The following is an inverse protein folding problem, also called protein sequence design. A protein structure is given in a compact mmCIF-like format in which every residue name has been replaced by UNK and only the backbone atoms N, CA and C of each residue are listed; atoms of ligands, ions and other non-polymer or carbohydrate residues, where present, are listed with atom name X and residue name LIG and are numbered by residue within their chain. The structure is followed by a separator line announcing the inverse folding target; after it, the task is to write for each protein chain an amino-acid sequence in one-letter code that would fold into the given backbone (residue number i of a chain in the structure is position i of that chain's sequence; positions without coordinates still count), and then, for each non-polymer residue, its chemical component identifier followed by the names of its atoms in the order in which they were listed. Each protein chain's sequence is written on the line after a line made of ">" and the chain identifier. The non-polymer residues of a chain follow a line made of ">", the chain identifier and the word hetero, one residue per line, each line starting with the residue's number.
data_IF_401554450759
#
_entry.id   IF_401554450759
#
_cell.length_a   1.000
_cell.length_b   1.000
_cell.length_c   1.000
_cell.angle_alpha   90.00
_cell.angle_beta   90.00
_cell.angle_gamma   90.00
#
_symmetry.space_group_name_H-M   'P 1'
#
loop_
_entity.id
_entity.type
_entity.pdbx_description
1 polymer ?
#
# COMPACT_ATOMS: atom_id res chain seq x y z
N UNK A 1 -6.30 -16.68 -27.22
CA UNK A 1 -5.65 -16.24 -26.86
C UNK A 1 -5.88 -16.31 -24.90
N UNK A 2 -5.01 -16.08 -24.44
CA UNK A 2 -4.62 -16.43 -23.21
C UNK A 2 -5.07 -14.73 -22.49
N UNK A 3 -6.30 -14.38 -21.45
CA UNK A 3 -6.15 -13.08 -21.15
C UNK A 3 -6.05 -13.29 -19.57
N UNK A 4 -5.66 -12.47 -18.67
CA UNK A 4 -5.69 -12.01 -17.77
C UNK A 4 -6.35 -10.88 -17.23
N UNK A 5 -6.94 -11.07 -16.32
CA UNK A 5 -7.80 -9.36 -15.98
C UNK A 5 -7.23 -9.06 -14.36
N UNK A 6 -6.50 -7.81 -14.54
CA UNK A 6 -6.51 -7.48 -12.78
C UNK A 6 -7.23 -6.50 -12.85
N UNK A 7 -7.79 -7.02 -10.94
CA UNK A 7 -9.04 -6.01 -10.53
C UNK A 7 -7.82 -5.04 -9.54
N UNK A 8 -8.28 -4.03 -9.95
CA UNK A 8 -7.51 -2.90 -8.40
C UNK A 8 -8.01 -1.54 -7.91
N UNK A 9 -8.26 -0.67 -7.33
CA UNK A 9 -8.97 0.40 -6.87
C UNK A 9 -8.80 1.49 -7.65
N UNK A 10 -9.56 2.81 -7.75
CA UNK A 10 -9.25 3.97 -9.07
C UNK A 10 -8.21 4.79 -8.19
N UNK A 11 -7.23 4.73 -7.32
CA UNK A 11 -6.33 5.86 -6.84
C UNK A 11 -5.41 5.73 -7.52
N UNK A 12 -4.62 6.60 -7.95
CA UNK A 12 -3.36 7.36 -8.93
C UNK A 12 -2.56 5.55 -8.51
N UNK A 13 -2.35 5.62 -7.02
CA UNK A 13 -1.48 4.81 -6.75
C UNK A 13 -1.53 3.39 -6.94
N UNK A 14 -3.06 2.98 -6.72
CA UNK A 14 -3.18 1.47 -6.86
C UNK A 14 -3.39 1.24 -8.62
N UNK A 15 -3.48 2.12 -9.33
CA UNK A 15 -3.58 2.33 -10.96
C UNK A 15 -1.52 1.62 -11.38
N UNK A 16 -1.12 2.75 -10.86
CA UNK A 16 0.41 2.76 -11.13
C UNK A 16 1.01 1.52 -10.74
N UNK A 17 0.22 0.82 -9.59
CA UNK A 17 0.46 -0.62 -8.97
C UNK A 17 0.21 -1.67 -9.87
N UNK A 18 -1.08 -1.82 -10.10
CA UNK A 18 -1.66 -2.43 -11.53
C UNK A 18 -0.76 -2.54 -12.85
N UNK A 19 -0.66 -1.39 -12.77
CA UNK A 19 -0.13 -1.16 -14.37
C UNK A 19 1.48 -1.64 -14.32
N UNK A 20 1.97 -1.43 -13.35
CA UNK A 20 3.52 -2.23 -12.81
C UNK A 20 3.40 -3.44 -12.99
N UNK A 21 2.69 -4.34 -12.26
CA UNK A 21 2.37 -5.91 -12.12
C UNK A 21 1.83 -6.23 -13.59
N UNK A 22 1.23 -5.42 -14.33
CA UNK A 22 0.40 -5.85 -15.90
C UNK A 22 2.15 -5.44 -16.69
N UNK A 23 2.93 -4.81 -16.75
CA UNK A 23 4.05 -4.54 -17.22
C UNK A 23 5.45 -5.76 -17.15
N UNK A 24 5.32 -6.48 -15.87
CA UNK A 24 6.13 -7.29 -15.64
C UNK A 24 5.14 -8.61 -16.20
N UNK A 25 4.43 -8.92 -16.03
CA UNK A 25 3.62 -9.79 -16.77
C UNK A 25 3.75 -9.87 -18.60
N UNK A 26 3.59 -8.83 -19.05
CA UNK A 26 3.47 -8.78 -20.49
C UNK A 26 5.13 -9.01 -20.95
N UNK A 27 6.20 -8.62 -20.13
CA UNK A 27 7.81 -8.90 -20.45
C UNK A 27 8.05 -10.20 -20.04
N UNK A 28 7.46 -11.27 -19.28
CA UNK A 28 7.46 -12.47 -19.02
C UNK A 28 7.00 -13.46 -20.24
N UNK A 29 5.63 -12.76 -20.44
CA UNK A 29 4.50 -13.86 -21.49
C UNK A 29 3.73 -12.61 -22.65
N UNK A 30 5.16 -12.25 -23.67
CA UNK A 30 4.52 -11.00 -24.38
C UNK A 30 3.27 -12.16 -25.69
N UNK A 31 2.86 -12.76 -25.32
CA UNK A 31 1.07 -13.40 -25.93
C UNK A 31 0.12 -13.09 -25.08
N UNK A 32 0.41 -12.81 -23.84
CA UNK A 32 -0.40 -12.85 -22.68
C UNK A 32 -0.99 -11.46 -22.84
N UNK A 33 -2.65 -11.43 -22.88
CA UNK A 33 -3.09 -10.01 -22.84
C UNK A 33 -3.91 -9.72 -21.36
N UNK A 34 -3.39 -8.69 -20.82
CA UNK A 34 -3.46 -8.81 -19.61
C UNK A 34 -4.26 -7.10 -19.72
N UNK A 35 -5.35 -7.20 -18.88
CA UNK A 35 -6.36 -5.93 -18.91
C UNK A 35 -6.42 -5.69 -17.67
N UNK A 36 -6.21 -4.16 -17.38
CA UNK A 36 -6.69 -3.28 -15.79
C UNK A 36 -7.93 -2.97 -15.71
N UNK A 37 -8.65 -4.09 -14.88
CA UNK A 37 -9.95 -3.45 -14.20
C UNK A 37 -10.13 -2.61 -13.43
N UNK A 38 -10.94 -1.29 -13.25
CA UNK A 38 -10.49 -0.65 -12.00
C UNK A 38 -12.37 -1.08 -11.12
N UNK A 39 -12.03 -1.14 -10.15
CA UNK A 39 -13.39 -1.66 -9.51
C UNK A 39 -13.87 -0.39 -8.55
N UNK A 40 -15.00 0.20 -9.00
CA UNK A 40 -15.39 1.60 -7.98
C UNK A 40 -15.58 0.54 -6.58
N UNK A 41 -14.88 1.28 -6.02
CA UNK A 41 -15.26 0.89 -4.04
C UNK A 41 -15.85 2.40 -3.55
N UNK A 42 -16.67 2.23 -2.99
CA UNK A 42 -17.41 3.09 -2.01
C UNK A 42 -16.40 3.54 -1.04
N UNK A 43 -15.75 5.17 -0.94
CA UNK A 43 -14.63 4.96 0.10
C UNK A 43 -13.74 5.72 -0.76
N UNK A 44 -12.91 5.85 -2.11
CA UNK A 44 -12.27 6.64 -3.04
C UNK A 44 -12.51 8.20 -2.88
N UNK A 45 -13.27 8.82 -2.47
CA UNK A 45 -13.19 9.94 -2.29
C UNK A 45 -13.14 10.34 -1.07
N UNK A 46 -12.02 10.93 -0.47
CA UNK A 46 -11.33 11.20 0.34
C UNK A 46 -11.93 11.81 1.65
N UNK A 47 -12.82 11.08 2.38
CA UNK A 47 -13.33 11.69 3.84
C UNK A 47 -12.67 11.71 5.28
N UNK A 48 -12.03 12.51 5.69
CA UNK A 48 -11.63 12.84 6.96
C UNK A 48 -12.16 12.41 8.32
N UNK A 49 -12.75 11.03 7.94
CA UNK A 49 -13.49 10.74 9.06
C UNK A 49 -12.65 9.57 9.94
N UNK A 50 -12.63 9.89 10.94
CA UNK A 50 -11.71 8.83 12.38
C UNK A 50 -11.22 7.53 12.07
N UNK A 51 -10.09 7.30 12.89
CA UNK A 51 -9.51 6.02 12.60
C UNK A 51 -10.25 4.64 12.37
N UNK A 52 -11.16 4.75 12.89
CA UNK A 52 -11.75 3.61 13.64
C UNK A 52 -12.35 3.38 11.76
N UNK A 53 -12.93 4.64 11.38
CA UNK A 53 -13.95 4.52 9.78
C UNK A 53 -12.76 4.31 9.06
N UNK A 54 -11.30 5.04 9.05
CA UNK A 54 -10.59 4.41 7.81
C UNK A 54 -10.31 2.47 8.21
N UNK A 55 -10.29 2.03 8.78
CA UNK A 55 -10.29 0.81 9.39
C UNK A 55 -11.13 -0.22 8.48
N UNK A 56 -12.63 0.35 8.59
CA UNK A 56 -13.82 -0.07 8.34
C UNK A 56 -13.82 0.17 6.91
N UNK A 57 -13.56 1.63 6.63
CA UNK A 57 -13.42 1.83 5.01
C UNK A 57 -12.10 0.55 4.15
N UNK A 58 -11.18 0.61 4.89
CA UNK A 58 -10.14 -0.49 4.30
C UNK A 58 -10.22 -1.83 3.81
N UNK A 59 -11.45 -2.32 4.46
CA UNK A 59 -11.93 -3.68 4.58
C UNK A 59 -13.04 -4.01 3.99
N UNK A 60 -13.94 -3.00 3.29
CA UNK A 60 -15.03 -3.11 2.61
C UNK A 60 -14.35 -2.57 1.16
N UNK A 61 -12.93 -2.13 0.55
CA UNK A 61 -12.28 -2.02 -0.42
C UNK A 61 -11.49 -3.66 -0.66
N UNK A 62 -10.91 -4.26 0.18
CA UNK A 62 -10.52 -5.82 0.31
C UNK A 62 -11.60 -6.52 -0.10
N UNK A 63 -13.08 -6.39 0.38
CA UNK A 63 -14.11 -7.41 0.11
C UNK A 63 -14.63 -7.00 -1.11
N UNK A 64 -15.02 -5.32 -1.43
CA UNK A 64 -15.12 -5.44 -3.33
C UNK A 64 -14.31 -6.14 -4.39
N UNK A 65 -12.75 -6.18 -4.28
CA UNK A 65 -12.09 -7.04 -5.00
C UNK A 65 -12.18 -8.41 -4.70
N UNK A 66 -11.92 -9.02 -3.43
CA UNK A 66 -12.50 -10.25 -3.49
C UNK A 66 -13.67 -10.59 -4.19
N UNK A 67 -15.07 -10.09 -3.95
CA UNK A 67 -15.97 -10.42 -4.50
C UNK A 67 -15.75 -10.85 -6.03
N UNK A 68 -15.12 -9.86 -6.70
CA UNK A 68 -14.79 -9.50 -7.42
C UNK A 68 -13.80 -10.45 -8.47
N UNK A 69 -13.04 -11.70 -7.49
CA UNK A 69 -12.10 -12.59 -7.95
C UNK A 69 -13.33 -13.72 -7.49
N UNK A 70 -14.32 -14.08 -6.85
CA UNK A 70 -15.15 -14.77 -6.45
C UNK A 70 -16.13 -15.15 -7.49
N UNK A 71 -16.60 -14.18 -7.99
CA UNK A 71 -17.54 -13.91 -8.91
C UNK A 71 -16.73 -14.02 -10.34
N UNK A 72 -15.56 -14.38 -10.43
CA UNK A 72 -15.04 -14.68 -11.73
C UNK A 72 -14.66 -13.18 -12.60
N UNK A 73 -15.12 -12.21 -12.44
CA UNK A 73 -14.99 -10.53 -12.81
C UNK A 73 -13.42 -10.62 -13.28
N UNK A 74 -12.44 -10.57 -12.29
CA UNK A 74 -11.28 -10.56 -12.32
C UNK A 74 -10.47 -11.93 -11.89
N UNK A 75 -9.19 -12.33 -12.58
CA UNK A 75 -8.43 -13.31 -12.26
C UNK A 75 -7.29 -13.05 -11.41
N UNK A 76 -6.74 -12.01 -11.05
CA UNK A 76 -5.60 -11.40 -10.25
C UNK A 76 -6.15 -10.07 -9.21
N UNK A 77 -5.58 -9.56 -8.38
CA UNK A 77 -6.11 -8.65 -7.70
C UNK A 77 -4.90 -7.91 -7.20
N UNK A 78 -4.26 -6.31 -7.25
CA UNK A 78 -2.99 -6.27 -6.85
C UNK A 78 -3.30 -4.80 -5.79
N UNK A 79 -2.97 -5.54 -4.51
CA UNK A 79 -2.63 -4.73 -3.31
C UNK A 79 -1.30 -4.80 -3.10
N UNK A 80 -1.51 -2.78 -2.32
CA UNK A 80 -0.42 -2.81 -1.26
C UNK A 80 -0.42 -3.72 0.01
N UNK A 81 0.72 -4.74 0.11
CA UNK A 81 0.16 -6.19 0.97
C UNK A 81 -0.11 -5.26 2.40
N UNK A 82 0.75 -4.44 3.24
CA UNK A 82 0.08 -3.41 4.52
C UNK A 82 -1.86 -3.28 4.40
N UNK A 83 -1.93 -3.14 3.14
CA UNK A 83 -3.90 -3.03 3.30
C UNK A 83 -4.36 -3.94 3.39
N UNK A 84 -3.96 -5.54 3.07
CA UNK A 84 -4.64 -6.41 2.95
C UNK A 84 -4.77 -7.12 4.34
N UNK A 85 -5.90 -7.18 4.94
CA UNK A 85 -6.07 -8.05 6.14
C UNK A 85 -5.56 -9.26 6.67
N UNK A 86 -5.50 -9.66 7.76
CA UNK A 86 -5.30 -10.96 8.45
C UNK A 86 -5.50 -11.90 7.42
N UNK A 87 -6.76 -12.23 7.47
CA UNK A 87 -7.29 -13.24 6.78
C UNK A 87 -7.96 -12.89 5.72
N UNK A 88 -8.20 -13.62 4.33
CA UNK A 88 -8.77 -13.29 3.14
C UNK A 88 -9.96 -14.32 3.17
N UNK A 89 -10.68 -13.52 2.43
CA UNK A 89 -12.00 -14.55 2.13
C UNK A 89 -11.60 -15.94 1.75
N UNK A 90 -12.74 -16.74 2.13
CA UNK A 90 -12.97 -18.25 1.51
C UNK A 90 -12.36 -18.57 0.02
N UNK A 91 -11.30 -19.77 -0.19
CA UNK A 91 -11.24 -20.15 -1.78
C UNK A 91 -10.31 -18.70 -2.37
N UNK A 92 -9.96 -17.74 -1.57
CA UNK A 92 -8.74 -16.68 -2.35
C UNK A 92 -7.14 -16.96 -1.30
N UNK A 93 -6.37 -16.90 -2.09
CA UNK A 93 -5.12 -16.68 -1.22
C UNK A 93 -4.21 -15.57 -2.15
N UNK A 94 -3.19 -15.57 -1.51
CA UNK A 94 -1.79 -14.94 -1.84
C UNK A 94 -0.99 -15.70 -2.72
N UNK A 95 -0.86 -15.38 -3.87
CA UNK A 95 -0.60 -16.15 -5.16
C UNK A 95 1.65 -15.79 -5.08
N UNK A 96 1.77 -14.70 -4.89
CA UNK A 96 2.73 -14.12 -4.32
C UNK A 96 3.18 -13.02 -4.57
N UNK A 97 4.07 -12.17 -4.69
CA UNK A 97 4.74 -10.74 -4.70
C UNK A 97 5.85 -10.69 -5.21
N UNK A 98 6.05 -9.17 -6.42
CA UNK A 98 7.43 -8.86 -7.40
C UNK A 98 8.08 -8.97 -6.34
N UNK A 99 9.13 -8.21 -6.87
CA UNK A 99 10.87 -7.90 -5.79
C UNK A 99 9.99 -6.66 -5.39
N UNK A 100 10.45 -7.00 -3.47
CA UNK A 100 9.97 -5.47 -3.04
C UNK A 100 10.72 -4.45 -3.39
N UNK A 101 9.80 -3.18 -3.38
CA UNK A 101 10.25 -2.00 -3.32
C UNK A 101 10.67 -1.28 -1.64
N UNK A 102 11.50 -0.15 -1.78
CA UNK A 102 11.32 0.65 -0.66
C UNK A 102 10.86 0.51 0.77
N UNK A 103 11.19 0.11 1.86
CA UNK A 103 10.58 -0.31 3.32
C UNK A 103 10.28 0.97 3.78
N UNK A 104 11.04 2.15 3.83
CA UNK A 104 11.09 3.06 4.13
C UNK A 104 10.05 4.46 4.62
N UNK A 105 9.74 4.38 5.62
CA UNK A 105 9.11 5.85 5.61
C UNK A 105 9.91 7.22 5.04
N UNK A 106 9.57 8.30 4.69
CA UNK A 106 10.07 9.43 4.71
C UNK A 106 9.13 10.74 4.90
N UNK A 107 9.80 11.51 5.34
CA UNK A 107 9.40 13.23 5.64
C UNK A 107 8.91 13.83 3.93
N UNK A 108 7.72 14.62 3.72
CA UNK A 108 7.76 15.32 2.68
C UNK A 108 7.65 16.70 3.64
N UNK A 109 8.40 17.87 3.00
CA UNK A 109 7.69 19.44 3.78
C UNK A 109 8.73 19.82 4.28
N UNK A 110 9.48 18.93 4.73
CA UNK A 110 11.17 19.15 5.82
C UNK A 110 12.45 18.06 5.32
N UNK A 111 13.69 18.36 5.08
CA UNK A 111 15.03 17.49 5.03
C UNK A 111 15.01 16.99 5.87
N UNK A 112 14.76 17.03 7.07
CA UNK A 112 15.37 16.28 8.45
C UNK A 112 14.22 16.27 9.52
N UNK A 113 14.38 15.21 10.34
CA UNK A 113 13.24 15.43 11.64
C UNK A 113 13.82 16.55 12.40
N UNK A 114 15.13 16.61 12.62
CA UNK A 114 15.53 17.64 13.96
C UNK A 114 15.91 18.73 13.57
N UNK A 115 15.61 19.22 12.01
CA UNK A 115 15.43 20.47 11.36
C UNK A 115 14.16 20.73 11.37
N UNK A 116 12.85 19.96 11.99
CA UNK A 116 11.80 20.81 12.40
C UNK A 116 11.30 21.41 13.75
N UNK A 117 10.44 22.84 13.36
CA UNK A 117 10.74 23.59 14.67
C UNK A 117 10.23 22.79 15.86
N UNK A 118 10.40 23.68 17.08
CA UNK A 118 9.59 23.02 18.31
C UNK A 118 8.15 23.29 18.07
N UNK A 119 7.44 21.93 18.07
CA UNK A 119 6.07 22.11 18.03
C UNK A 119 5.53 22.24 16.68
N UNK A 120 6.43 21.84 15.78
CA UNK A 120 6.19 21.73 14.42
C UNK A 120 4.71 20.55 14.27
N UNK A 121 4.01 21.01 13.87
CA UNK A 121 2.93 20.15 12.75
C UNK A 121 2.88 19.19 11.45
N UNK A 122 3.15 17.70 12.56
CA UNK A 122 3.24 16.81 11.23
C UNK A 122 1.98 16.30 10.73
N UNK A 123 1.88 15.93 9.80
CA UNK A 123 0.41 15.05 9.29
C UNK A 123 0.58 13.30 9.26
N UNK A 124 0.02 12.65 9.95
CA UNK A 124 -0.22 11.11 9.68
C UNK A 124 -1.65 11.00 10.33
N UNK A 125 -2.14 9.64 10.14
CA UNK A 125 -3.28 8.97 10.39
C UNK A 125 -2.98 7.62 11.15
N UNK A 126 -1.75 7.24 10.49
CA UNK A 126 -0.67 5.58 11.46
C UNK A 126 -0.66 5.87 12.85
N UNK A 127 -1.40 4.60 13.44
CA UNK A 127 -0.97 4.50 14.78
C UNK A 127 0.58 4.50 15.23
N UNK A 128 0.96 3.56 14.26
CA UNK A 128 2.73 3.22 14.60
C UNK A 128 3.09 4.29 14.00
N UNK A 129 2.91 5.65 13.01
CA UNK A 129 4.16 6.69 12.77
C UNK A 129 3.62 7.96 13.51
N UNK A 130 2.67 7.62 15.02
CA UNK A 130 2.37 8.31 15.41
C UNK A 130 3.70 8.40 16.82
N UNK A 131 3.40 7.11 16.97
CA UNK A 131 4.03 6.23 18.38
C UNK A 131 5.74 6.72 17.75
N UNK A 132 6.02 6.54 17.28
CA UNK A 132 7.46 6.38 16.40
C UNK A 132 7.79 7.83 16.77
N UNK A 133 7.37 8.92 16.30
CA UNK A 133 7.48 10.37 16.07
C UNK A 133 7.86 10.92 16.99
N UNK A 134 6.33 10.10 18.41
CA UNK A 134 6.28 10.90 19.43
C UNK A 134 7.61 10.59 20.50
N UNK A 135 7.98 8.93 20.11
CA UNK A 135 9.12 8.60 20.65
C UNK A 135 10.23 9.10 20.25
N UNK A 136 10.48 9.61 19.04
CA UNK A 136 11.72 10.56 18.55
C UNK A 136 11.73 12.00 19.24
N UNK A 137 11.06 12.65 19.23
CA UNK A 137 10.15 14.07 18.99
C UNK A 137 8.93 14.23 19.99
N UNK A 138 9.13 14.59 21.29
CA UNK A 138 7.98 14.55 21.85
C UNK A 138 7.34 15.63 21.91
N UNK A 139 7.57 17.06 21.14
CA UNK A 139 7.09 18.03 21.08
C UNK A 139 6.25 18.48 20.08
N UNK A 140 6.51 17.45 19.09
CA UNK A 140 5.80 17.38 17.85
C UNK A 140 4.27 17.43 17.98
N UNK A 141 3.30 18.21 17.26
CA UNK A 141 2.11 17.80 17.33
C UNK A 141 1.78 17.22 16.23
N UNK A 142 0.98 16.20 16.23
CA UNK A 142 0.47 15.23 15.17
C UNK A 142 -0.96 15.49 14.71
N UNK A 143 -0.74 15.86 13.59
CA UNK A 143 -2.19 16.18 12.86
C UNK A 143 -2.61 15.12 11.81
N UNK A 144 -4.13 14.86 12.40
CA UNK A 144 -4.73 13.43 11.45
C UNK A 144 -4.83 13.89 10.18
N UNK A 145 -4.07 13.29 9.31
CA UNK A 145 -3.90 13.46 7.95
C UNK A 145 -4.42 12.36 7.30
N UNK A 146 -5.85 12.31 6.82
CA UNK A 146 -6.61 11.45 6.33
C UNK A 146 -6.21 11.73 4.04
N UNK A 147 -6.75 10.80 3.35
CA UNK A 147 -6.87 10.45 1.82
C UNK A 147 -5.80 9.83 1.07
N UNK A 148 -5.41 10.12 0.08
CA UNK A 148 -4.45 9.30 -1.00
C UNK A 148 -2.99 9.95 -0.90
N UNK A 149 -2.16 9.32 -1.48
CA UNK A 149 -0.80 10.16 -1.19
C UNK A 149 -0.77 11.41 -2.39
N UNK A 150 -2.09 11.74 -3.20
CA UNK A 150 -2.37 12.97 -4.02
C UNK A 150 -2.45 14.01 -3.28
N UNK A 151 -3.87 13.57 -2.47
CA UNK A 151 -4.57 14.58 -2.09
C UNK A 151 -3.48 14.65 -0.28
N UNK A 152 -2.55 13.91 0.26
CA UNK A 152 -1.37 14.19 1.28
C UNK A 152 -0.94 15.42 0.96
N UNK A 153 0.01 15.27 0.00
CA UNK A 153 0.46 16.57 -0.82
C UNK A 153 -0.12 17.61 -0.90
N UNK A 154 -0.82 17.47 -1.34
CA UNK A 154 -1.99 18.64 -1.51
C UNK A 154 -2.26 19.36 -0.35
N UNK A 155 -2.67 18.68 0.99
CA UNK A 155 -2.86 18.74 2.09
C UNK A 155 -1.67 19.65 2.73
N UNK A 156 -0.53 19.34 2.46
CA UNK A 156 1.07 19.42 2.56
C UNK A 156 0.96 21.06 2.46
N UNK A 157 0.71 21.05 0.69
CA UNK A 157 0.98 22.86 0.60
C UNK A 157 0.30 23.90 1.15
N UNK A 158 -1.53 23.18 1.11
CA UNK A 158 -2.40 24.01 1.24
C UNK A 158 -2.86 24.59 2.51
N UNK A 159 -1.93 23.55 3.95
CA UNK A 159 -2.63 23.77 5.09
C UNK A 159 -1.11 24.09 6.02
N UNK A 160 -1.37 24.51 7.40
CA UNK A 160 -0.37 25.08 7.91
C UNK A 160 0.29 23.81 8.66
N UNK A 161 0.99 22.40 7.70
CA UNK A 161 1.30 21.42 7.97
C UNK A 161 3.13 21.75 7.46
N UNK A 162 3.75 21.54 8.81
CA UNK A 162 5.28 21.36 8.43
C UNK A 162 6.19 20.49 7.92
N UNK A 163 5.13 19.35 7.98
CA UNK A 163 5.57 18.30 7.38
C UNK A 163 4.70 16.96 7.35
N UNK A 164 5.01 15.76 6.36
CA UNK A 164 4.01 14.75 6.28
C UNK A 164 5.00 13.73 6.01
N UNK A 165 4.53 12.07 6.93
CA UNK A 165 4.95 11.32 6.62
C UNK A 165 4.41 9.87 5.55
N UNK A 166 4.98 9.86 4.52
CA UNK A 166 4.86 8.70 3.79
C UNK A 166 5.31 7.69 3.86
N UNK A 167 4.91 6.56 2.89
CA UNK A 167 5.93 5.31 2.48
C UNK A 167 6.40 5.78 1.30
N UNK A 168 8.05 5.56 1.04
CA UNK A 168 8.96 6.00 0.26
C UNK A 168 8.43 5.14 -1.35
N UNK A 169 8.00 4.34 -1.32
CA UNK A 169 7.34 3.24 -2.44
C UNK A 169 6.29 3.73 -3.00
N UNK A 170 5.66 4.05 -2.26
CA UNK A 170 4.29 4.74 -2.76
C UNK A 170 4.59 5.94 -3.79
N UNK A 171 5.90 6.85 -3.03
CA UNK A 171 6.41 7.84 -4.28
C UNK A 171 7.01 7.73 -4.98
N UNK A 172 7.82 6.41 -4.90
CA UNK A 172 8.46 5.96 -6.40
C UNK A 172 7.35 5.61 -7.29
N UNK A 173 6.44 4.73 -6.63
CA UNK A 173 5.68 4.54 -7.63
C UNK A 173 4.87 5.55 -8.37
N UNK A 174 4.56 6.66 -8.34
CA UNK A 174 3.76 7.80 -8.72
C UNK A 174 4.92 8.35 -9.26
N UNK A 175 6.34 8.65 -9.42
CA UNK A 175 7.23 9.61 -9.82
C UNK A 175 7.30 10.95 -8.99
N UNK A 176 7.21 10.46 -7.93
CA UNK A 176 6.97 11.74 -7.03
C UNK A 176 8.01 11.72 -5.79
N UNK A 177 9.28 11.57 -5.95
CA UNK A 177 10.43 11.09 -5.51
C UNK A 177 11.00 12.42 -5.28
N UNK A 178 10.93 13.37 -5.86
CA UNK A 178 11.31 14.82 -5.60
C UNK A 178 10.14 15.51 -4.64
N UNK A 179 9.35 14.90 -4.25
CA UNK A 179 8.55 15.30 -2.73
C UNK A 179 9.45 15.04 -1.38
N UNK A 180 10.10 13.20 -1.46
CA UNK A 180 11.14 13.62 -0.45
C UNK A 180 11.87 14.03 0.16
N UNK A 181 11.83 15.13 1.48
CA UNK A 181 12.89 15.92 1.49
C UNK A 181 13.45 14.81 2.84
N UNK A 182 13.12 13.99 3.82
CA UNK A 182 13.87 13.42 4.40
C UNK A 182 13.24 11.67 4.61
N UNK A 183 14.55 10.76 4.56
CA UNK A 183 14.40 9.37 4.75
C UNK A 183 14.29 9.32 6.18
N UNK A 184 13.21 8.18 6.63
CA UNK A 184 13.72 8.07 7.71
C UNK A 184 14.10 6.19 8.23
N UNK A 185 15.20 6.52 8.92
CA UNK A 185 16.25 5.14 9.15
C UNK A 185 15.01 4.23 9.44
N UNK A 186 15.15 3.01 9.01
CA UNK A 186 14.00 2.00 8.99
C UNK A 186 14.30 0.87 10.49
N UNK A 187 15.61 1.57 10.91
CA UNK A 187 15.80 0.61 12.71
C UNK A 187 15.31 1.69 13.31
N UNK A 188 14.92 3.02 13.35
CA UNK A 188 14.35 3.75 13.98
C UNK A 188 13.29 4.07 13.96
N UNK A 189 12.96 4.13 12.51
CA UNK A 189 10.97 4.15 12.50
C UNK A 189 10.64 3.23 11.88
N UNK A 190 10.69 1.45 12.68
CA UNK A 190 10.12 0.22 11.74
C UNK A 190 9.10 0.28 11.00
N UNK A 191 9.50 -0.41 9.73
CA UNK A 191 8.19 -0.22 8.97
C UNK A 191 6.85 -0.75 9.27
N UNK A 192 5.69 -0.75 8.28
CA UNK A 192 4.74 -1.41 8.06
C UNK A 192 5.15 -2.57 7.59
N UNK A 193 4.52 -3.80 8.40
CA UNK A 193 4.29 -5.47 8.22
C UNK A 193 4.18 -4.84 6.38
N UNK A 194 4.51 -5.62 5.58
CA UNK A 194 4.36 -5.76 3.95
C UNK A 194 4.81 -4.29 3.23
N UNK A 195 4.84 -3.34 3.95
CA UNK A 195 5.39 -1.90 3.31
C UNK A 195 6.50 -2.56 2.03
N UNK A 196 6.51 -2.05 0.99
CA UNK A 196 7.19 -1.41 0.29
C UNK A 196 6.52 -2.98 -0.80
N UNK A 197 6.03 -3.92 -0.10
CA UNK A 197 5.28 -5.17 -1.34
C UNK A 197 3.91 -5.20 -1.68
N UNK A 198 3.79 -5.56 -2.99
CA UNK A 198 2.87 -5.77 -3.63
C UNK A 198 2.26 -6.95 -3.49
N UNK A 199 1.37 -7.43 -2.90
CA UNK A 199 0.30 -8.94 -2.45
C UNK A 199 -0.44 -8.70 -3.99
N UNK A 200 -0.40 -10.56 -4.32
CA UNK A 200 -0.60 -10.75 -5.09
C UNK A 200 -1.95 -11.61 -4.93
N UNK A 201 -3.32 -11.42 -5.28
CA UNK A 201 -4.20 -12.01 -4.72
C UNK A 201 -5.06 -12.87 -5.84
N UNK A 202 -5.47 -14.17 -5.84
CA UNK A 202 -6.32 -15.14 -6.72
C UNK A 202 -6.88 -15.94 -6.43
N UNK A 203 -7.57 -16.70 -6.85
CA UNK A 203 -8.51 -18.09 -6.01
C UNK A 203 -7.29 -19.33 -6.22
N UNK A 204 -7.28 -19.83 -5.22
CA UNK A 204 -6.93 -20.90 -5.02
C UNK A 204 -7.18 -22.09 -5.59
N UNK A 205 -7.62 -22.54 -6.85
CA UNK A 205 -8.19 -23.14 -7.83
C UNK A 205 -7.90 -22.61 -9.08
N UNK A 206 -7.29 -21.12 -9.30
CA UNK A 206 -7.44 -20.42 -11.02
C UNK A 206 -5.41 -21.00 -11.08
N UNK A 207 -5.15 -22.12 -11.59
CA UNK A 207 -3.80 -22.37 -11.99
C UNK A 207 -3.24 -21.81 -12.85
N UNK A 208 -3.74 -20.85 -14.00
CA UNK A 208 -3.69 -19.63 -14.71
C UNK A 208 -3.00 -18.66 -14.30
N UNK A 209 -3.86 -18.11 -13.16
CA UNK A 209 -3.50 -17.12 -12.23
C UNK A 209 -2.01 -17.34 -11.73
N UNK A 210 -2.14 -18.30 -10.86
CA UNK A 210 -0.85 -19.27 -10.24
C UNK A 210 0.40 -19.15 -10.91
N UNK A 211 0.53 -19.66 -12.30
CA UNK A 211 1.21 -19.63 -13.57
C UNK A 211 2.07 -18.18 -13.54
N UNK A 212 1.12 -17.73 -14.07
CA UNK A 212 1.51 -15.88 -14.26
C UNK A 212 2.00 -15.15 -13.59
N UNK A 213 1.73 -15.83 -12.26
CA UNK A 213 2.21 -15.05 -10.66
C UNK A 213 3.20 -15.79 -10.69
N UNK A 214 3.48 -16.68 -10.44
CA UNK A 214 5.31 -17.79 -10.54
C UNK A 214 6.26 -16.52 -11.25
N UNK A 215 6.04 -16.62 -12.12
CA UNK A 215 7.05 -16.17 -13.23
C UNK A 215 7.62 -14.93 -13.35
N UNK A 216 6.93 -13.64 -12.10
CA UNK A 216 7.16 -12.36 -12.02
C UNK A 216 7.26 -12.54 -10.60
N UNK A 217 6.89 -13.27 -9.29
CA UNK A 217 7.10 -13.44 -8.15
C UNK A 217 8.92 -13.75 -7.69
N UNK A 218 9.11 -12.66 -6.70
CA UNK A 218 10.22 -13.01 -6.00
C UNK A 218 10.40 -13.18 -4.73
N UNK A 219 10.91 -14.70 -4.70
CA UNK A 219 10.65 -15.81 -3.72
C UNK A 219 11.29 -14.70 -2.28
N UNK A 220 11.92 -13.94 -2.27
CA UNK A 220 12.65 -13.29 -0.82
C UNK A 220 11.57 -12.48 -0.31
N UNK A 221 10.82 -11.45 -1.16
CA UNK A 221 9.56 -10.36 -1.02
C UNK A 221 8.48 -11.53 -0.70
N UNK A 222 8.08 -12.49 -1.78
CA UNK A 222 7.20 -13.46 -1.35
C UNK A 222 6.93 -14.04 0.31
N UNK A 223 8.35 -14.65 0.38
CA UNK A 223 8.86 -15.12 2.07
C UNK A 223 9.14 -14.13 3.15
N UNK A 224 9.53 -12.92 2.84
CA UNK A 224 9.13 -11.93 4.01
C UNK A 224 7.47 -11.42 4.56
N UNK A 225 6.90 -11.37 3.09
CA UNK A 225 5.13 -11.17 2.79
C UNK A 225 4.36 -11.96 3.73
N UNK A 226 4.82 -13.41 3.60
CA UNK A 226 4.45 -14.26 4.28
C UNK A 226 4.74 -14.12 6.28
N UNK A 227 5.81 -14.46 6.17
CA UNK A 227 6.27 -14.24 7.90
C UNK A 227 5.97 -12.87 8.34
N UNK A 228 5.88 -11.66 7.52
CA UNK A 228 5.40 -10.02 8.37
C UNK A 228 4.03 -10.17 8.17
N UNK A 229 2.92 -10.91 7.49
CA UNK A 229 1.93 -11.41 7.84
C UNK A 229 1.05 -12.20 9.04
N UNK A 230 1.93 -13.08 9.47
CA UNK A 230 2.02 -14.00 10.55
C UNK A 230 2.25 -13.17 11.88
N UNK A 231 3.13 -12.42 11.55
CA UNK A 231 3.55 -11.66 13.20
C UNK A 231 2.05 -10.44 12.78
N UNK A 232 1.92 -9.34 12.00
CA UNK A 232 0.59 -8.95 12.00
C UNK A 232 -0.47 -9.41 12.39
N UNK A 233 -0.90 -10.77 12.28
CA UNK A 233 -2.08 -11.32 12.99
C UNK A 233 -2.28 -11.79 14.20
N UNK A 234 -0.96 -12.40 14.49
CA UNK A 234 -0.62 -12.62 15.79
C UNK A 234 -0.45 -11.34 17.08
N UNK A 235 -0.48 -10.22 16.67
CA UNK A 235 -0.35 -8.89 16.92
C UNK A 235 -2.07 -8.32 17.29
N UNK A 236 -2.88 -8.69 16.33
CA UNK A 236 -3.83 -7.87 15.86
C UNK A 236 -3.51 -6.72 14.86
N UNK A 237 -2.14 -6.74 14.63
CA UNK A 237 -1.80 -5.38 14.47
C UNK A 237 -3.00 -4.85 12.99
N UNK A 238 -3.69 -3.75 13.31
CA UNK A 238 -4.48 -3.52 12.03
C UNK A 238 -3.70 -1.89 11.87
N UNK A 239 -3.24 -2.19 10.30
CA UNK A 239 -2.37 -0.40 10.00
C UNK A 239 -3.65 0.60 9.58
#
# INVERSE_FOLDING_TARGET
>A
MDRLRIGTRGSALARAQADHVKALLVERRPNLQVEVEVLRVSGDEGDTRGIAQAVMDKRRWVDTIEDALIDERIDLAVHSAKDVPGELADGLTLLGAPTRAAVEDVLCGTTDLDALPQGARVGTSSVRRTAQLRAAREDLEIVTLGGNVDTRLRKLAESELDAIVLARAGLQRLGREREIGAVLDPERFVPAPGQGVLALEGRVDDARAREAVEEIADADASACLLAERVVARELSATC
#
